data_IF_090219845354
#
_entry.id   IF_090219845354
#
_cell.length_a   1.000
_cell.length_b   1.000
_cell.length_c   1.000
_cell.angle_alpha   90.00
_cell.angle_beta   90.00
_cell.angle_gamma   90.00
#
_symmetry.space_group_name_H-M   'P 1'
#
loop_
_entity.id
_entity.type
_entity.pdbx_description
1 polymer ?
#
# COMPACT_ATOMS: atom_id res chain seq x y z
N UNK A 1 16.36 20.29 -2.61
CA UNK A 1 15.81 20.72 -1.24
C UNK A 1 14.50 19.96 -1.01
N UNK A 2 14.90 18.85 0.01
CA UNK A 2 13.67 18.06 0.68
C UNK A 2 12.55 18.79 1.68
N UNK A 3 11.48 18.84 1.46
CA UNK A 3 11.09 19.65 2.17
C UNK A 3 10.60 18.94 3.65
N UNK A 4 10.93 19.49 4.65
CA UNK A 4 10.75 18.47 5.64
C UNK A 4 9.81 17.85 6.51
N UNK A 5 8.30 18.90 5.82
CA UNK A 5 7.16 18.68 6.24
C UNK A 5 6.89 17.46 5.48
N UNK A 6 7.46 16.57 4.34
CA UNK A 6 7.20 15.92 4.04
C UNK A 6 7.17 14.47 4.48
N UNK A 7 5.83 14.15 4.74
CA UNK A 7 6.08 12.53 5.31
C UNK A 7 6.75 11.76 4.79
N UNK A 8 7.83 11.19 5.16
CA UNK A 8 8.71 9.85 4.54
C UNK A 8 7.96 8.87 4.04
N UNK A 9 7.04 8.43 5.10
CA UNK A 9 6.24 7.20 4.60
C UNK A 9 5.01 7.02 3.49
N UNK A 10 4.86 6.24 2.98
CA UNK A 10 4.17 6.18 1.67
C UNK A 10 3.02 4.91 2.60
N UNK A 11 1.96 5.27 2.43
CA UNK A 11 1.02 3.97 2.59
C UNK A 11 0.57 3.66 1.22
N UNK A 12 0.42 2.48 1.05
CA UNK A 12 -0.74 1.53 0.33
C UNK A 12 -1.95 1.02 0.62
N UNK A 13 -3.04 1.12 0.25
CA UNK A 13 -4.13 0.50 0.41
C UNK A 13 -4.57 -0.45 -0.79
N UNK A 14 -4.20 -1.70 -1.14
CA UNK A 14 -4.81 -2.21 -2.13
C UNK A 14 -5.97 -3.42 -1.70
N UNK A 15 -7.28 -2.95 -2.75
CA UNK A 15 -8.55 -3.71 -2.61
C UNK A 15 -8.16 -4.74 -3.23
N UNK A 16 -9.00 -6.09 -3.48
CA UNK A 16 -8.97 -7.13 -4.48
C UNK A 16 -7.60 -7.11 -4.92
N UNK A 17 -6.54 -7.71 -3.67
CA UNK A 17 -4.87 -8.09 -3.81
C UNK A 17 -4.90 -9.23 -4.12
N UNK A 18 -3.93 -9.74 -5.10
CA UNK A 18 -3.84 -11.26 -5.22
C UNK A 18 -2.39 -11.45 -3.95
N UNK A 19 -2.94 -12.72 -3.28
CA UNK A 19 -1.69 -13.49 -2.45
C UNK A 19 -1.07 -14.38 -3.21
N UNK A 20 0.62 -14.03 -3.63
CA UNK A 20 1.61 -15.62 -3.96
C UNK A 20 1.86 -16.01 -3.07
N UNK A 21 2.25 -17.42 -3.22
CA UNK A 21 3.33 -18.33 -2.49
C UNK A 21 3.82 -18.60 -3.70
N UNK A 22 4.94 -18.16 -3.31
CA UNK A 22 6.39 -18.64 -4.42
C UNK A 22 7.86 -19.11 -3.12
N UNK A 23 7.84 -20.72 -3.65
CA UNK A 23 8.91 -21.07 -2.71
C UNK A 23 8.64 -20.97 -0.99
N UNK A 24 7.75 -20.99 -0.24
CA UNK A 24 7.09 -20.73 0.85
C UNK A 24 6.98 -19.41 1.04
N UNK A 25 7.67 -18.32 0.13
CA UNK A 25 7.49 -16.75 0.64
C UNK A 25 6.36 -16.58 0.05
N UNK A 26 5.43 -15.67 1.11
CA UNK A 26 4.34 -15.14 0.37
C UNK A 26 4.22 -13.81 -0.14
N UNK A 27 4.01 -13.52 -0.81
CA UNK A 27 3.55 -12.33 -1.21
C UNK A 27 2.46 -11.26 -1.62
N UNK A 28 2.14 -10.21 -1.67
CA UNK A 28 1.06 -9.63 -1.88
C UNK A 28 1.22 -8.62 -3.37
N UNK A 29 0.40 -8.68 -4.20
CA UNK A 29 0.69 -8.29 -5.55
C UNK A 29 -0.83 -7.52 -5.88
N UNK A 30 -0.92 -6.41 -6.65
CA UNK A 30 -2.15 -5.86 -7.12
C UNK A 30 -2.19 -6.68 -8.72
N UNK A 31 -3.41 -6.85 -8.91
CA UNK A 31 -3.72 -7.22 -10.04
C UNK A 31 -4.57 -5.81 -10.68
N UNK A 32 -3.63 -5.85 -12.05
CA UNK A 32 -3.50 -4.29 -12.54
C UNK A 32 -4.84 -4.15 -13.00
N UNK A 33 -5.75 -5.34 -13.41
CA UNK A 33 -7.21 -5.09 -14.06
C UNK A 33 -8.30 -5.26 -13.14
N UNK A 34 -8.22 -5.76 -11.75
CA UNK A 34 -9.11 -5.95 -11.18
C UNK A 34 -8.57 -5.25 -9.49
N UNK A 35 -7.80 -4.71 -9.38
CA UNK A 35 -6.86 -4.43 -7.73
C UNK A 35 -7.54 -3.09 -7.68
N UNK A 36 -7.73 -2.21 -6.99
CA UNK A 36 -7.67 -1.02 -6.75
C UNK A 36 -6.46 -0.53 -5.74
N UNK A 37 -5.95 0.21 -6.04
CA UNK A 37 -4.60 1.25 -5.61
C UNK A 37 -4.61 2.45 -5.12
N UNK A 38 -4.94 2.79 -3.42
CA UNK A 38 -4.86 3.84 -3.03
C UNK A 38 -3.53 4.05 -2.46
N UNK A 39 -3.21 5.30 -2.74
CA UNK A 39 -1.82 6.26 -2.44
C UNK A 39 -1.98 6.90 -1.24
N UNK A 40 -1.60 7.01 -0.29
CA UNK A 40 -1.26 7.74 0.97
C UNK A 40 -3.02 8.87 1.21
N UNK A 41 -3.95 7.72 1.12
CA UNK A 41 -5.28 8.17 1.03
C UNK A 41 -5.22 8.26 2.55
N UNK A 42 -6.44 9.54 2.83
CA UNK A 42 -6.97 9.97 3.72
C UNK A 42 -7.91 8.82 4.66
N UNK A 43 -7.03 8.35 5.25
CA UNK A 43 -8.12 7.10 5.68
C UNK A 43 -7.72 6.96 6.84
N UNK A 44 -8.84 6.96 8.33
CA UNK A 44 -8.44 7.31 9.31
C UNK A 44 -7.46 6.38 10.13
N UNK A 45 -7.74 4.59 9.56
CA UNK A 45 -7.11 4.00 9.97
C UNK A 45 -5.39 3.73 9.37
N UNK A 46 -5.36 4.60 8.64
CA UNK A 46 -4.03 4.64 8.03
C UNK A 46 -3.05 5.81 8.96
N UNK A 47 -3.47 6.49 9.17
CA UNK A 47 -3.30 7.79 10.16
C UNK A 47 -2.77 7.09 11.07
N UNK A 48 -3.47 6.08 12.08
CA UNK A 48 -3.04 5.46 12.98
C UNK A 48 -1.63 4.41 12.85
N UNK A 49 -1.54 4.67 11.83
CA UNK A 49 -0.13 3.29 11.17
C UNK A 49 0.62 3.79 11.41
N UNK A 50 0.71 5.28 11.30
CA UNK A 50 2.49 5.64 11.13
C UNK A 50 2.50 6.14 12.70
#
# INVERSE_FOLDING_TARGET
MSNPDRDPHVFLLVQFAAINNYQGKMSVTNSYEASRVFINEDIEELRTFK
#
